data_IF_299366519692
#
_entry.id   IF_299366519692
#
_cell.length_a   1.000
_cell.length_b   1.000
_cell.length_c   1.000
_cell.angle_alpha   90.00
_cell.angle_beta   90.00
_cell.angle_gamma   90.00
#
_symmetry.space_group_name_H-M   'P 1'
#
loop_
_entity.id
_entity.type
_entity.pdbx_description
1 polymer ?
#
# COMPACT_ATOMS: atom_id res chain seq x y z
N UNK A 1 -15.38 -4.19 11.88
CA UNK A 1 -14.23 -4.44 11.18
C UNK A 1 -14.43 -5.04 9.63
N UNK A 2 -15.56 -5.82 9.43
CA UNK A 2 -16.09 -5.82 7.99
C UNK A 2 -15.83 -4.79 6.89
N UNK A 3 -17.19 -3.88 7.39
CA UNK A 3 -17.29 -2.96 6.78
C UNK A 3 -15.80 -1.94 6.74
N UNK A 4 -15.08 -1.86 7.60
CA UNK A 4 -13.91 -1.11 7.35
C UNK A 4 -12.92 -1.95 6.52
N UNK A 5 -12.62 -3.07 6.73
CA UNK A 5 -11.68 -3.54 5.98
C UNK A 5 -12.10 -3.60 4.12
N UNK A 6 -13.58 -3.62 3.87
CA UNK A 6 -14.33 -3.31 2.34
C UNK A 6 -13.66 -1.90 2.03
N UNK A 7 -14.31 -1.05 2.75
CA UNK A 7 -13.78 0.60 2.75
C UNK A 7 -12.64 0.35 2.11
N UNK A 8 -11.65 0.46 2.82
CA UNK A 8 -10.27 0.91 2.77
C UNK A 8 -9.53 -0.38 1.79
N UNK A 9 -10.68 -1.81 1.06
CA UNK A 9 -10.09 -1.96 0.05
C UNK A 9 -10.30 -1.30 -1.30
N UNK A 10 -11.54 -0.96 -1.13
CA UNK A 10 -12.00 0.56 -2.34
C UNK A 10 -11.18 1.35 -2.32
N UNK A 11 -10.99 1.73 -1.26
CA UNK A 11 -10.18 3.17 -1.58
C UNK A 11 -8.40 2.68 -2.34
N UNK A 12 -8.24 1.68 -1.29
CA UNK A 12 -6.74 0.94 -2.01
C UNK A 12 -6.89 0.66 -3.28
N UNK A 13 -7.70 0.46 -4.41
CA UNK A 13 -7.85 -0.31 -5.94
C UNK A 13 -7.85 1.61 -6.43
N UNK A 14 -8.50 2.34 -5.44
CA UNK A 14 -8.33 4.16 -6.47
C UNK A 14 -6.92 4.63 -6.55
N UNK A 15 -6.07 4.23 -5.21
CA UNK A 15 -5.46 4.96 -4.84
C UNK A 15 -3.95 3.84 -5.47
N UNK A 16 -3.97 2.59 -5.75
CA UNK A 16 -3.12 1.60 -6.35
C UNK A 16 -2.10 2.34 -7.78
N UNK A 17 -2.78 3.02 -8.58
CA UNK A 17 -1.80 3.45 -9.42
C UNK A 17 -1.11 4.80 -9.15
N UNK A 18 -1.68 5.42 -8.05
CA UNK A 18 -0.50 6.40 -7.64
C UNK A 18 0.06 6.14 -6.65
N UNK A 19 0.37 5.07 -5.80
CA UNK A 19 0.91 4.47 -5.13
C UNK A 19 1.87 3.40 -5.89
N UNK A 20 1.39 2.84 -7.05
CA UNK A 20 2.29 1.97 -8.16
C UNK A 20 3.09 2.98 -8.51
N UNK A 21 2.96 4.22 -9.18
CA UNK A 21 4.26 5.15 -9.27
C UNK A 21 5.11 5.64 -8.82
N UNK A 22 4.85 6.35 -7.55
CA UNK A 22 5.40 6.59 -5.96
C UNK A 22 6.90 5.50 -6.15
N UNK A 23 6.14 4.22 -5.37
CA UNK A 23 7.13 2.79 -5.52
C UNK A 23 7.94 2.20 -6.66
N UNK A 24 7.61 2.57 -7.74
CA UNK A 24 8.32 2.78 -9.18
C UNK A 24 9.46 3.92 -9.11
N UNK A 25 9.20 4.92 -8.69
CA UNK A 25 10.36 5.75 -8.71
C UNK A 25 11.17 5.68 -7.79
N UNK A 26 10.68 4.55 -6.12
CA UNK A 26 11.93 4.03 -5.13
C UNK A 26 12.55 2.97 -5.80
N UNK A 27 12.15 2.35 -6.70
CA UNK A 27 12.78 1.33 -7.24
C UNK A 27 13.93 1.08 -8.16
N UNK A 28 13.82 3.13 -8.43
CA UNK A 28 14.30 3.32 -9.77
C UNK A 28 15.59 3.81 -8.97
N UNK A 29 15.78 4.24 -7.97
CA UNK A 29 16.93 4.57 -6.99
C UNK A 29 18.22 3.68 -5.71
N UNK A 30 17.95 2.84 -6.59
CA UNK A 30 19.34 1.48 -6.22
C UNK A 30 18.83 1.09 -4.98
N UNK A 31 17.74 1.06 -4.65
CA UNK A 31 17.09 0.52 -2.96
C UNK A 31 17.66 -1.24 -3.34
N UNK A 32 18.42 -1.53 -2.05
CA UNK A 32 18.17 -3.20 -1.83
C UNK A 32 17.09 -3.70 -1.79
N UNK A 33 16.78 -4.71 -2.46
CA UNK A 33 15.55 -5.47 -2.89
C UNK A 33 14.49 -6.58 -1.71
N UNK A 34 15.50 -5.93 -0.32
CA UNK A 34 15.55 -6.75 0.79
C UNK A 34 14.54 -6.00 1.60
N UNK A 35 14.70 -4.41 1.46
CA UNK A 35 13.91 -2.78 2.17
C UNK A 35 12.97 -2.61 1.05
N UNK A 36 12.72 -3.07 0.25
CA UNK A 36 12.18 -2.32 -1.09
C UNK A 36 10.42 -2.73 -0.35
N UNK A 37 9.95 -4.11 0.29
CA UNK A 37 8.61 -4.55 1.15
C UNK A 37 8.21 -2.99 2.42
N UNK A 38 9.49 -2.83 2.84
CA UNK A 38 9.58 -2.19 4.11
C UNK A 38 9.02 -0.72 3.55
N UNK A 39 9.79 -0.29 2.59
CA UNK A 39 9.81 1.36 2.05
C UNK A 39 8.39 1.45 1.26
N UNK A 40 7.84 0.51 0.64
CA UNK A 40 6.85 0.50 0.31
C UNK A 40 5.34 0.44 0.90
N UNK A 41 5.66 -0.50 1.89
CA UNK A 41 4.31 -0.28 2.90
C UNK A 41 4.39 1.36 3.48
N UNK A 42 5.46 1.65 4.20
CA UNK A 42 5.94 3.16 4.43
C UNK A 42 5.11 3.98 3.17
N UNK A 43 5.70 4.21 2.50
CA UNK A 43 5.83 5.04 1.55
C UNK A 43 4.30 5.28 1.22
N UNK A 44 3.41 4.05 0.13
CA UNK A 44 1.97 3.89 0.97
C UNK A 44 1.02 4.58 1.68
N UNK A 45 1.87 4.06 3.31
CA UNK A 45 1.09 4.46 4.28
C UNK A 45 0.77 6.29 4.42
N UNK A 46 2.07 6.35 4.09
CA UNK A 46 2.17 8.22 4.27
C UNK A 46 1.46 8.77 3.17
N UNK A 47 1.52 8.19 2.07
CA UNK A 47 0.21 8.93 1.01
C UNK A 47 -0.85 8.63 1.55
N UNK A 48 -1.59 7.42 1.73
CA UNK A 48 -2.74 7.33 2.25
C UNK A 48 -3.20 8.74 3.72
N UNK A 49 -1.95 8.79 4.33
CA UNK A 49 -2.65 9.73 5.36
C UNK A 49 -2.18 10.73 4.57
N UNK A 50 -1.88 11.21 3.73
CA UNK A 50 -1.73 12.71 3.10
C UNK A 50 -2.94 12.61 2.74
N UNK A 51 -3.53 11.83 1.77
CA UNK A 51 -5.03 12.28 0.62
C UNK A 51 -5.84 11.69 2.28
N UNK A 52 -5.97 11.29 3.24
CA UNK A 52 -6.92 11.81 4.15
C UNK A 52 -6.53 13.54 4.58
N UNK A 53 -5.59 13.46 4.78
CA UNK A 53 -5.63 14.90 5.78
C UNK A 53 -6.07 16.23 4.41
N UNK A 54 -5.73 16.05 2.97
CA UNK A 54 -5.95 16.94 2.20
C UNK A 54 -7.74 16.69 1.92
N UNK A 55 -8.82 15.29 2.16
CA UNK A 55 -10.01 15.41 1.55
C UNK A 55 -10.67 15.47 3.09
N UNK A 56 -9.95 16.00 4.29
CA UNK A 56 -10.86 15.72 5.43
C UNK A 56 -11.35 14.37 5.76
N UNK A 57 -10.66 13.33 5.44
CA UNK A 57 -11.23 11.71 5.55
C UNK A 57 -10.37 11.20 6.35
N UNK A 58 -11.20 10.15 7.17
CA UNK A 58 -10.84 9.27 8.33
C UNK A 58 -9.09 8.42 7.73
N UNK A 59 -8.37 9.03 8.52
CA UNK A 59 -6.93 9.07 8.95
C UNK A 59 -6.64 7.58 8.69
N UNK A 60 -7.37 6.54 9.52
CA UNK A 60 -7.04 4.90 9.65
C UNK A 60 -7.65 4.55 8.65
N UNK A 61 -9.13 4.88 7.70
CA UNK A 61 -9.12 3.93 6.48
C UNK A 61 -8.16 4.23 5.70
N UNK A 62 -7.93 5.52 5.46
CA UNK A 62 -7.05 5.86 4.29
C UNK A 62 -5.85 5.33 4.61
N UNK A 63 -5.05 5.22 5.79
CA UNK A 63 -3.22 4.66 5.88
C UNK A 63 -3.77 3.46 5.82
N UNK A 64 -4.56 2.95 6.15
CA UNK A 64 -4.62 1.04 5.63
C UNK A 64 -4.92 0.96 4.09
N UNK A 65 -5.84 1.47 3.35
CA UNK A 65 -5.74 1.73 1.82
C UNK A 65 -4.47 1.87 1.16
N UNK A 66 -3.81 2.73 1.97
CA UNK A 66 -2.45 2.91 1.13
C UNK A 66 -1.27 2.04 2.02
N UNK A 67 -1.28 1.29 3.37
CA UNK A 67 -0.61 0.14 3.10
C UNK A 67 -1.23 -0.78 2.91
N UNK A 68 -2.29 -1.19 1.87
CA UNK A 68 -2.81 -2.49 1.24
C UNK A 68 -2.38 -2.42 -0.32
N UNK A 69 -2.33 -0.69 -0.50
CA UNK A 69 -1.68 -0.87 -2.28
C UNK A 69 -0.28 -0.89 -1.90
N UNK A 70 0.19 -0.24 -1.04
CA UNK A 70 1.78 -0.12 -0.60
C UNK A 70 2.34 -1.37 -0.87
N UNK A 71 1.67 -2.44 0.04
CA UNK A 71 2.22 -3.72 -0.06
C UNK A 71 2.03 -4.54 -1.81
N UNK A 72 1.27 -4.09 -2.06
CA UNK A 72 0.77 -4.69 -3.32
C UNK A 72 1.65 -4.39 -4.40
N UNK A 73 2.08 -3.17 -4.93
CA UNK A 73 2.94 -2.45 -5.64
C UNK A 73 4.74 -2.75 -5.22
N UNK A 74 4.81 -2.91 -3.63
CA UNK A 74 6.29 -4.28 -3.93
C UNK A 74 5.98 -5.46 -4.09
N UNK A 75 5.02 -6.34 -4.41
CA UNK A 75 4.83 -7.56 -4.70
C UNK A 75 4.70 -8.28 -3.24
N UNK A 76 4.33 -7.60 -1.78
CA UNK A 76 4.56 -8.24 -0.87
C UNK A 76 3.32 -9.24 -0.54
N UNK A 77 2.20 -8.91 -1.47
CA UNK A 77 0.78 -9.39 -1.48
C UNK A 77 0.98 -10.72 -2.05
N UNK A 78 1.64 -10.74 -3.06
CA UNK A 78 1.69 -11.79 -4.10
C UNK A 78 2.65 -13.12 -3.30
N UNK A 79 3.87 -12.88 -2.72
CA UNK A 79 4.48 -13.58 -1.26
C UNK A 79 3.90 -13.85 -0.61
N UNK A 80 2.68 -13.20 0.41
CA UNK A 80 2.18 -13.62 1.42
C UNK A 80 0.93 -14.69 0.91
N UNK A 81 0.04 -14.32 -0.58
CA UNK A 81 -0.71 -15.21 -0.89
C UNK A 81 -0.07 -16.61 -1.49
N UNK A 82 1.02 -16.60 -2.18
CA UNK A 82 2.36 -17.79 -2.44
C UNK A 82 2.10 -18.61 -0.99
N UNK A 83 2.59 -17.65 -0.36
CA UNK A 83 3.07 -18.58 1.16
C UNK A 83 1.98 -18.97 2.16
N UNK A 84 0.75 -18.82 1.38
CA UNK A 84 -0.14 -19.44 2.23
C UNK A 84 -0.89 -20.47 1.22
N UNK A 85 -0.58 -20.54 0.17
CA UNK A 85 -0.86 -22.10 -1.13
C UNK A 85 0.19 -22.95 -1.26
N UNK A 86 1.39 -22.53 -0.50
CA UNK A 86 2.87 -23.21 -1.19
C UNK A 86 2.80 -24.65 -0.27
N UNK A 87 3.01 -25.79 -0.77
CA UNK A 87 3.07 -26.99 -0.06
C UNK A 87 3.56 -26.96 1.60
#
# INVERSE_FOLDING_TARGET
>A
MENLMNEAVGIAFVMAPIIGIVIQLIKQSEINNKWLPHVSVVAGTVVGIIFAVAMGADYFIYGLAGFLSGAAASGLYDLVVNTKGGK
#
